data_IF_915558614571
#
_entry.id   IF_915558614571
#
_cell.length_a   1.000
_cell.length_b   1.000
_cell.length_c   1.000
_cell.angle_alpha   90.00
_cell.angle_beta   90.00
_cell.angle_gamma   90.00
#
_symmetry.space_group_name_H-M   'P 1'
#
loop_
_entity.id
_entity.type
_entity.pdbx_description
1 polymer ?
#
# COMPACT_ATOMS: atom_id res chain seq x y z
N UNK A 1 -10.10 -3.31 -37.51
CA UNK A 1 -10.46 -1.63 -37.16
C UNK A 1 -9.87 -1.05 -36.47
N UNK A 2 -9.97 0.59 -36.15
CA UNK A 2 -8.73 1.33 -35.68
C UNK A 2 -9.70 1.09 -34.15
N UNK A 3 -10.23 0.68 -33.73
CA UNK A 3 -10.61 0.57 -32.29
C UNK A 3 -9.57 0.76 -31.12
N UNK A 4 -9.81 1.79 -30.26
CA UNK A 4 -8.26 1.79 -29.15
C UNK A 4 -9.42 1.38 -27.86
N UNK A 5 -8.67 1.19 -26.71
CA UNK A 5 -9.78 0.95 -25.79
C UNK A 5 -9.11 1.57 -24.67
N UNK A 6 -9.49 2.56 -23.58
CA UNK A 6 -8.50 2.53 -22.54
C UNK A 6 -8.88 1.63 -21.53
N UNK A 7 -8.20 2.17 -20.84
CA UNK A 7 -7.37 1.15 -19.52
C UNK A 7 -8.90 0.24 -18.86
N UNK A 8 -9.56 1.29 -18.74
CA UNK A 8 -11.28 0.78 -17.69
C UNK A 8 -11.12 1.18 -16.29
N UNK A 9 -12.19 1.02 -15.68
CA UNK A 9 -12.13 1.61 -14.25
C UNK A 9 -13.70 0.72 -13.95
N UNK A 10 -12.96 0.26 -12.22
CA UNK A 10 -14.43 0.20 -11.29
C UNK A 10 -15.30 1.13 -10.81
N UNK A 11 -16.69 1.52 -11.83
CA UNK A 11 -17.26 2.33 -11.44
C UNK A 11 -18.30 2.18 -10.45
N UNK A 12 -18.33 0.86 -9.73
CA UNK A 12 -19.64 0.44 -8.69
C UNK A 12 -18.45 -0.80 -8.31
N UNK A 13 -18.39 -0.46 -7.17
CA UNK A 13 -17.26 -1.65 -6.24
C UNK A 13 -18.68 -2.84 -5.95
N UNK A 14 -19.38 -2.56 -5.53
CA UNK A 14 -20.83 -3.19 -5.24
C UNK A 14 -21.71 -3.88 -6.02
N UNK A 15 -21.17 -3.71 -7.45
CA UNK A 15 -21.76 -4.39 -8.36
C UNK A 15 -20.47 -5.21 -9.24
N UNK A 16 -19.57 -4.92 -9.06
CA UNK A 16 -17.99 -5.17 -9.50
C UNK A 16 -17.82 -7.08 -9.13
N UNK A 17 -17.85 -7.38 -10.89
CA UNK A 17 -17.59 -8.73 -10.52
C UNK A 17 -16.74 -9.01 -11.22
N UNK A 18 -15.74 -9.62 -10.48
CA UNK A 18 -14.17 -10.28 -11.15
C UNK A 18 -14.27 -11.54 -11.85
N UNK A 19 -14.34 -11.10 -13.41
CA UNK A 19 -14.02 -12.03 -14.02
C UNK A 19 -13.23 -11.18 -15.81
N UNK A 20 -12.87 -12.37 -16.57
CA UNK A 20 -12.61 -12.16 -17.97
C UNK A 20 -13.90 -11.71 -18.68
N UNK A 21 -13.72 -10.37 -19.56
CA UNK A 21 -15.36 -10.12 -20.51
C UNK A 21 -14.79 -10.20 -21.78
N UNK A 22 -15.34 -10.16 -22.89
CA UNK A 22 -15.09 -9.84 -24.20
C UNK A 22 -16.16 -8.56 -24.79
N UNK A 23 -15.73 -8.13 -25.23
CA UNK A 23 -16.18 -6.81 -25.76
C UNK A 23 -16.22 -7.81 -27.17
N UNK A 24 -16.57 -7.89 -27.94
CA UNK A 24 -17.13 -8.87 -29.49
C UNK A 24 -18.38 -7.71 -30.51
N UNK A 25 -17.30 -6.84 -31.43
CA UNK A 25 -18.01 -6.22 -32.45
C UNK A 25 -18.85 -6.96 -33.70
N UNK A 26 -20.46 -6.53 -33.77
CA UNK A 26 -21.23 -7.22 -34.31
C UNK A 26 -21.82 -6.50 -35.11
N UNK A 27 -22.38 -7.55 -36.41
CA UNK A 27 -23.59 -6.33 -37.01
C UNK A 27 -24.73 -6.65 -36.73
N UNK A 28 -25.23 -5.49 -36.07
CA UNK A 28 -26.64 -5.67 -35.62
C UNK A 28 -27.65 -5.02 -36.71
N UNK A 29 -27.48 -5.17 -37.86
CA UNK A 29 -28.02 -5.06 -38.70
C UNK A 29 -27.99 -4.12 -40.07
N UNK A 30 -27.91 -4.00 -41.26
CA UNK A 30 -27.73 -3.44 -42.41
C UNK A 30 -26.37 -2.66 -41.64
N UNK A 31 -24.97 -3.71 -41.60
CA UNK A 31 -24.19 -3.50 -41.77
C UNK A 31 -23.87 -2.22 -40.22
N UNK A 32 -24.51 -1.85 -39.37
CA UNK A 32 -24.34 -1.06 -38.45
C UNK A 32 -23.70 -1.88 -37.61
N UNK A 33 -22.60 -1.05 -37.35
CA UNK A 33 -21.57 -1.79 -35.95
C UNK A 33 -22.13 -1.67 -34.59
N UNK A 34 -22.71 -2.65 -33.87
CA UNK A 34 -22.81 -2.31 -32.59
C UNK A 34 -21.72 -3.69 -31.49
N UNK A 35 -22.06 -3.87 -30.34
CA UNK A 35 -21.33 -5.07 -29.44
C UNK A 35 -22.21 -5.84 -28.61
N UNK A 36 -21.56 -7.20 -28.52
CA UNK A 36 -21.79 -8.15 -27.27
C UNK A 36 -20.49 -7.98 -26.12
N UNK A 37 -21.35 -8.08 -25.17
CA UNK A 37 -20.42 -8.18 -23.84
C UNK A 37 -20.94 -9.84 -23.36
N UNK A 38 -19.55 -10.48 -23.12
CA UNK A 38 -19.50 -11.83 -22.72
C UNK A 38 -18.65 -11.91 -21.44
N UNK A 39 -19.19 -13.15 -20.66
CA UNK A 39 -18.14 -13.47 -19.44
C UNK A 39 -17.27 -15.03 -19.54
N UNK A 40 -16.50 -14.93 -19.25
CA UNK A 40 -15.31 -16.05 -19.52
C UNK A 40 -16.00 -17.61 -19.19
N UNK A 41 -17.68 -17.59 -18.57
CA UNK A 41 -18.15 -18.53 -18.90
C UNK A 41 -19.51 -18.35 -19.89
N UNK A 42 -19.68 -17.73 -20.52
CA UNK A 42 -19.91 -17.50 -22.12
C UNK A 42 -21.57 -16.88 -21.74
N UNK A 43 -21.72 -16.35 -20.33
CA UNK A 43 -23.10 -15.60 -20.35
C UNK A 43 -22.90 -14.07 -20.94
N UNK A 44 -24.39 -13.95 -21.72
CA UNK A 44 -24.13 -13.09 -22.10
C UNK A 44 -24.84 -11.91 -21.62
N UNK A 45 -23.81 -10.44 -21.51
CA UNK A 45 -24.05 -9.52 -20.04
C UNK A 45 -24.57 -8.59 -21.04
N UNK A 46 -24.15 -8.42 -22.18
CA UNK A 46 -25.06 -6.97 -23.05
C UNK A 46 -25.07 -7.72 -24.37
N UNK A 47 -26.16 -7.27 -25.34
CA UNK A 47 -25.99 -8.12 -27.01
C UNK A 47 -26.76 -6.56 -27.50
N UNK A 48 -26.60 -7.03 -28.55
CA UNK A 48 -26.58 -5.53 -29.89
C UNK A 48 -26.74 -4.48 -29.40
N UNK A 49 -25.97 -4.07 -28.84
CA UNK A 49 -25.96 -2.62 -27.96
C UNK A 49 -25.28 -1.58 -29.40
N UNK A 50 -25.80 -0.48 -29.69
CA UNK A 50 -25.10 0.23 -30.95
C UNK A 50 -23.90 0.78 -30.12
N UNK A 51 -22.69 0.98 -31.12
CA UNK A 51 -21.32 1.12 -30.92
C UNK A 51 -21.60 2.83 -31.33
N UNK A 52 -20.92 3.46 -30.32
CA UNK A 52 -20.93 5.03 -30.88
C UNK A 52 -19.17 5.49 -30.21
N UNK A 53 -18.62 6.26 -30.87
CA UNK A 53 -17.30 6.39 -30.86
C UNK A 53 -17.19 7.09 -29.49
N UNK A 54 -16.28 6.48 -28.62
CA UNK A 54 -15.66 7.39 -27.31
C UNK A 54 -16.80 7.09 -26.48
N UNK A 55 -18.16 6.82 -26.33
CA UNK A 55 -19.08 6.06 -25.43
C UNK A 55 -18.62 5.38 -24.42
N UNK A 56 -19.21 5.57 -23.13
CA UNK A 56 -19.03 4.57 -22.15
C UNK A 56 -20.04 3.09 -22.22
N UNK A 57 -18.70 2.13 -22.31
CA UNK A 57 -19.45 0.56 -22.25
C UNK A 57 -19.15 0.48 -20.96
N UNK A 58 -20.36 0.45 -20.35
CA UNK A 58 -20.46 0.36 -18.74
C UNK A 58 -21.52 -1.62 -18.42
N UNK A 59 -20.79 -2.17 -17.15
CA UNK A 59 -21.31 -3.31 -17.32
C UNK A 59 -20.79 -3.84 -15.97
N UNK A 60 -21.41 -4.69 -15.55
CA UNK A 60 -21.07 -5.41 -14.04
C UNK A 60 -20.42 -4.31 -13.10
N UNK A 61 -20.12 -3.18 -13.01
CA UNK A 61 -19.81 -1.70 -11.92
C UNK A 61 -18.33 -1.55 -12.77
N UNK A 62 -17.98 -2.00 -14.37
CA UNK A 62 -17.00 -1.82 -14.71
C UNK A 62 -17.38 -0.55 -15.90
N UNK A 63 -16.99 0.70 -16.35
CA UNK A 63 -16.88 1.32 -17.49
C UNK A 63 -15.40 0.85 -18.11
N UNK A 64 -15.30 1.20 -19.43
CA UNK A 64 -14.43 1.23 -20.60
C UNK A 64 -14.93 2.46 -21.55
N UNK A 65 -14.34 3.08 -22.34
CA UNK A 65 -14.47 3.76 -23.58
C UNK A 65 -13.52 3.03 -24.43
N UNK A 66 -13.82 3.13 -25.60
CA UNK A 66 -13.42 2.69 -27.21
C UNK A 66 -13.68 3.75 -28.17
N UNK A 67 -12.54 3.70 -28.61
CA UNK A 67 -12.05 5.09 -29.47
C UNK A 67 -11.98 4.82 -30.94
N UNK A 68 -12.33 5.63 -32.02
CA UNK A 68 -12.19 5.04 -33.37
C UNK A 68 -13.20 4.48 -34.43
N UNK A 69 -12.98 3.79 -34.93
CA UNK A 69 -13.95 2.62 -36.06
C UNK A 69 -13.32 1.00 -35.96
N UNK A 70 -13.78 0.37 -34.88
CA UNK A 70 -13.77 -1.10 -34.76
C UNK A 70 -14.79 -1.66 -36.09
N UNK A 71 -14.11 -2.82 -36.44
CA UNK A 71 -15.13 -3.44 -37.39
C UNK A 71 -15.67 -4.74 -36.85
N UNK A 72 -16.37 -5.12 -38.14
CA UNK A 72 -17.31 -6.04 -37.29
C UNK A 72 -16.22 -7.24 -37.44
N UNK A 73 -16.52 -8.02 -36.42
CA UNK A 73 -15.69 -9.72 -35.86
C UNK A 73 -14.26 -9.18 -35.00
N UNK A 74 -14.24 -7.53 -34.84
CA UNK A 74 -12.79 -6.58 -34.34
C UNK A 74 -13.22 -7.26 -32.53
N UNK A 75 -12.70 -7.83 -31.68
CA UNK A 75 -12.56 -8.26 -30.23
C UNK A 75 -11.58 -7.95 -29.51
N UNK A 76 -12.38 -6.84 -28.05
CA UNK A 76 -11.37 -6.26 -26.71
C UNK A 76 -11.94 -7.41 -25.59
N UNK A 77 -10.61 -8.03 -25.30
CA UNK A 77 -11.01 -8.63 -24.09
C UNK A 77 -10.00 -7.44 -22.34
N UNK A 78 -11.14 -7.88 -21.28
CA UNK A 78 -11.26 -7.07 -20.65
C UNK A 78 -10.49 -8.62 -19.11
N UNK A 79 -9.30 -8.19 -18.74
CA UNK A 79 -8.46 -8.96 -17.89
C UNK A 79 -8.77 -8.62 -16.40
N UNK A 80 -8.39 -9.23 -15.80
CA UNK A 80 -8.84 -9.00 -14.05
C UNK A 80 -6.69 -8.86 -13.85
N UNK A 81 -6.49 -7.46 -13.69
CA UNK A 81 -5.17 -6.96 -13.45
C UNK A 81 -4.64 -8.45 -13.06
N UNK A 82 -2.79 -8.65 -13.13
CA UNK A 82 -2.16 -9.34 -12.41
C UNK A 82 -0.92 -8.64 -11.84
N UNK A 83 -0.29 -9.46 -11.28
CA UNK A 83 1.11 -9.34 -10.50
C UNK A 83 2.14 -9.37 -11.64
N UNK A 84 2.25 -8.04 -12.35
CA UNK A 84 3.57 -8.64 -13.63
C UNK A 84 4.84 -7.78 -12.55
N UNK A 85 6.02 -8.10 -13.06
CA UNK A 85 7.03 -7.89 -13.17
C UNK A 85 7.99 -6.20 -14.00
N UNK A 86 8.68 -5.39 -13.57
CA UNK A 86 8.62 -4.24 -14.24
C UNK A 86 9.72 -4.84 -15.46
N UNK A 87 10.49 -5.69 -15.46
CA UNK A 87 11.49 -6.10 -16.37
C UNK A 87 9.97 -6.64 -17.47
N UNK A 88 9.32 -7.52 -17.06
CA UNK A 88 8.49 -8.29 -18.21
C UNK A 88 8.23 -6.77 -18.78
N UNK A 89 7.73 -6.04 -18.20
CA UNK A 89 6.42 -4.48 -19.30
C UNK A 89 7.56 -3.78 -20.15
N UNK A 90 8.80 -3.62 -19.55
CA UNK A 90 9.62 -3.07 -20.05
C UNK A 90 9.86 -3.72 -21.55
N UNK A 91 10.52 -5.15 -21.55
CA UNK A 91 10.38 -5.87 -22.22
C UNK A 91 9.00 -5.87 -23.63
N UNK A 92 8.26 -6.05 -23.25
CA UNK A 92 6.96 -6.10 -23.55
C UNK A 92 6.89 -4.45 -24.45
N UNK A 93 6.78 -3.73 -23.68
CA UNK A 93 7.32 -2.28 -24.26
C UNK A 93 8.25 -2.00 -25.57
N UNK A 94 9.50 -2.64 -25.05
CA UNK A 94 10.26 -2.21 -26.61
C UNK A 94 10.07 -4.04 -27.42
N UNK A 95 8.89 -4.81 -27.72
CA UNK A 95 8.78 -5.67 -28.31
C UNK A 95 7.47 -4.83 -29.17
N UNK A 96 6.45 -4.27 -28.43
CA UNK A 96 5.44 -3.66 -29.15
C UNK A 96 6.55 -2.28 -29.85
N UNK A 97 7.23 -1.22 -29.59
CA UNK A 97 7.94 -0.57 -30.40
C UNK A 97 8.71 -0.80 -31.54
N UNK A 98 8.79 -2.69 -31.87
CA UNK A 98 9.63 -2.90 -32.68
C UNK A 98 8.73 -3.52 -33.57
N UNK A 99 7.31 -3.56 -33.83
CA UNK A 99 6.28 -3.53 -34.49
C UNK A 99 5.90 -3.18 -35.79
N UNK A 100 6.02 -3.53 -36.78
CA UNK A 100 6.07 -2.29 -38.16
C UNK A 100 4.43 -2.06 -38.76
N UNK A 101 4.12 -0.92 -38.42
CA UNK A 101 3.04 -0.15 -38.82
C UNK A 101 3.02 0.15 -40.41
N UNK A 102 1.84 -0.95 -40.90
CA UNK A 102 2.21 -0.85 -42.53
C UNK A 102 0.15 -0.07 -42.24
N UNK A 103 -0.50 -0.95 -41.39
CA UNK A 103 -2.57 -0.60 -41.78
C UNK A 103 -2.98 -0.11 -40.23
N UNK A 104 -3.97 0.91 -40.48
CA UNK A 104 -4.67 1.45 -39.49
C UNK A 104 -5.00 0.34 -38.01
N UNK A 105 -4.92 -0.96 -38.77
CA UNK A 105 -5.45 -1.90 -37.68
C UNK A 105 -3.92 -2.11 -36.29
N UNK A 106 -2.54 -1.89 -37.62
CA UNK A 106 -1.55 -2.29 -37.11
C UNK A 106 -1.20 -1.27 -35.82
N UNK A 107 -1.48 0.09 -36.57
CA UNK A 107 -1.59 1.75 -35.48
C UNK A 107 -2.56 1.20 -34.08
N UNK A 108 -4.02 0.63 -34.49
CA UNK A 108 -4.73 0.56 -33.40
C UNK A 108 -3.98 -0.32 -31.80
N UNK A 109 -3.09 -1.55 -32.36
CA UNK A 109 -2.84 -2.63 -32.02
C UNK A 109 -1.64 -2.08 -31.13
N UNK A 110 -0.79 -0.95 -31.94
CA UNK A 110 0.43 -0.56 -31.07
C UNK A 110 -0.17 0.11 -30.14
N UNK A 111 -1.35 1.40 -30.31
CA UNK A 111 -1.54 1.88 -29.46
C UNK A 111 -2.16 1.72 -28.25
N UNK A 112 -3.02 0.36 -28.26
CA UNK A 112 -3.53 -0.39 -26.98
C UNK A 112 -2.15 -1.19 -26.07
N UNK A 113 -1.49 -1.43 -26.93
CA UNK A 113 0.10 -2.43 -26.13
C UNK A 113 0.64 -0.95 -25.34
N UNK A 114 0.90 -0.05 -26.34
CA UNK A 114 1.56 1.27 -25.77
C UNK A 114 0.88 1.36 -24.04
N UNK A 115 -0.70 1.82 -24.48
CA UNK A 115 -1.40 2.58 -23.47
C UNK A 115 -1.20 1.48 -22.25
N UNK A 116 -1.19 -0.16 -22.77
CA UNK A 116 -0.83 -0.89 -21.74
C UNK A 116 -0.21 -0.71 -20.80
N UNK A 117 1.08 -0.60 -21.84
CA UNK A 117 2.85 -0.68 -20.80
C UNK A 117 2.79 0.74 -20.26
N UNK A 118 2.27 1.71 -21.02
CA UNK A 118 2.29 3.45 -19.89
C UNK A 118 1.47 2.89 -18.00
N UNK A 119 0.26 2.33 -18.55
CA UNK A 119 -0.50 2.24 -17.17
C UNK A 119 0.66 1.00 -16.53
N UNK A 120 1.36 0.42 -16.52
CA UNK A 120 2.02 -0.93 -16.18
C UNK A 120 2.99 -0.28 -15.35
N UNK A 121 3.80 0.47 -16.12
CA UNK A 121 4.90 1.35 -15.57
C UNK A 121 4.18 2.78 -14.55
N UNK A 122 3.66 3.31 -14.64
CA UNK A 122 2.75 4.06 -13.61
C UNK A 122 2.42 3.01 -12.45
N UNK A 123 1.87 2.27 -12.31
CA UNK A 123 1.85 1.36 -11.39
C UNK A 123 3.03 0.76 -10.29
N UNK A 124 3.72 0.66 -11.62
CA UNK A 124 5.24 0.79 -10.90
C UNK A 124 6.14 1.40 -10.41
N UNK A 125 6.07 2.60 -11.20
CA UNK A 125 6.48 3.67 -10.47
C UNK A 125 5.37 4.17 -9.02
N UNK A 126 4.17 4.33 -8.87
CA UNK A 126 3.52 4.45 -7.95
C UNK A 126 4.31 3.34 -6.54
N UNK A 127 4.30 2.02 -7.35
CA UNK A 127 5.00 0.59 -6.14
C UNK A 127 6.51 1.38 -5.83
N UNK A 128 7.37 2.01 -6.19
CA UNK A 128 8.64 2.21 -6.29
C UNK A 128 8.48 3.48 -5.11
N UNK A 129 7.96 4.52 -5.16
CA UNK A 129 7.60 5.63 -4.45
C UNK A 129 6.72 5.25 -3.09
N UNK A 130 5.77 3.97 -2.70
CA UNK A 130 5.73 3.84 -1.75
C UNK A 130 6.49 3.12 -0.74
N UNK A 131 7.30 2.22 -1.55
CA UNK A 131 8.68 2.15 -0.94
C UNK A 131 9.75 2.94 -0.32
N UNK A 132 9.92 3.91 -1.16
CA UNK A 132 11.02 5.07 -0.87
C UNK A 132 10.37 5.99 0.41
N UNK A 133 8.74 6.16 0.47
CA UNK A 133 8.31 6.14 1.52
C UNK A 133 8.24 5.57 3.01
N UNK A 134 8.02 4.40 2.84
CA UNK A 134 8.41 3.00 3.69
C UNK A 134 9.65 3.25 4.47
N UNK A 135 11.38 3.97 3.29
CA UNK A 135 12.29 3.80 3.96
C UNK A 135 12.60 4.78 4.53
N UNK A 136 11.66 6.04 4.20
CA UNK A 136 11.74 7.40 4.88
C UNK A 136 10.99 7.33 6.01
N UNK A 137 10.30 6.52 6.38
CA UNK A 137 9.56 6.41 7.47
C UNK A 137 10.69 5.77 8.55
N UNK A 138 11.35 4.93 7.87
CA UNK A 138 12.64 3.40 9.04
C UNK A 138 13.41 4.36 9.11
N UNK A 139 14.09 5.39 8.16
CA UNK A 139 15.32 6.63 8.67
C UNK A 139 14.79 7.21 9.61
N UNK A 140 13.42 7.77 9.91
CA UNK A 140 13.01 8.84 10.68
C UNK A 140 13.25 8.26 12.04
N UNK A 141 12.51 6.89 12.59
CA UNK A 141 12.40 5.80 13.27
C UNK A 141 14.10 5.68 14.06
N UNK A 142 14.59 5.35 13.07
CA UNK A 142 15.92 5.01 13.43
C UNK A 142 16.89 6.38 13.64
N UNK A 143 16.69 7.91 13.32
CA UNK A 143 17.10 9.20 13.61
C UNK A 143 16.35 9.55 15.04
N UNK A 144 15.37 8.81 15.06
CA UNK A 144 14.72 9.54 16.61
C UNK A 144 14.98 8.21 17.65
N UNK A 145 16.01 6.87 17.56
CA UNK A 145 16.50 6.04 18.31
C UNK A 145 18.19 6.42 18.78
N UNK A 146 18.30 7.03 17.53
CA UNK A 146 19.99 7.42 17.88
C UNK A 146 19.89 8.87 18.92
N UNK A 147 19.21 10.11 18.98
CA UNK A 147 19.39 10.26 20.05
C UNK A 147 18.64 10.18 21.19
N UNK A 148 17.82 9.35 21.19
CA UNK A 148 17.25 8.46 22.86
C UNK A 148 18.87 7.75 23.02
N UNK A 149 19.54 7.28 22.07
CA UNK A 149 21.08 6.53 22.72
C UNK A 149 22.03 7.91 23.36
N UNK A 150 21.93 9.01 22.36
CA UNK A 150 23.27 10.13 22.62
C UNK A 150 22.86 10.52 23.97
N UNK A 151 20.90 10.59 24.15
CA UNK A 151 20.48 11.12 25.34
C UNK A 151 21.50 10.46 26.88
N UNK A 152 20.91 8.72 26.40
CA UNK A 152 21.27 7.42 27.37
C UNK A 152 22.56 7.75 28.01
N UNK A 153 23.62 7.45 26.98
CA UNK A 153 24.96 7.65 27.05
C UNK A 153 25.37 9.02 27.84
N UNK A 154 24.98 9.89 27.40
CA UNK A 154 25.69 11.45 27.90
C UNK A 154 24.50 11.27 29.99
N UNK A 155 23.50 10.69 30.14
CA UNK A 155 23.24 10.87 31.07
C UNK A 155 24.10 9.76 32.02
N UNK A 156 24.25 8.48 31.21
CA UNK A 156 25.11 7.00 32.19
C UNK A 156 26.42 8.28 32.41
N UNK A 157 27.19 8.83 31.77
CA UNK A 157 28.49 9.72 31.92
C UNK A 157 27.81 10.60 33.23
N UNK A 158 27.18 11.76 32.99
CA UNK A 158 26.50 12.36 34.43
C UNK A 158 26.74 11.32 35.74
N UNK A 159 26.06 10.17 35.49
CA UNK A 159 25.95 9.41 36.50
C UNK A 159 27.10 8.52 36.90
N UNK A 160 27.84 8.43 35.93
CA UNK A 160 29.35 7.59 36.10
C UNK A 160 30.53 9.06 37.06
N UNK A 161 29.76 10.53 36.58
CA UNK A 161 30.78 11.34 36.98
C UNK A 161 30.37 11.78 38.52
N UNK A 162 29.25 11.80 38.99
CA UNK A 162 28.55 12.16 39.90
C UNK A 162 28.94 10.75 41.14
N UNK A 163 29.17 9.73 40.43
CA UNK A 163 29.22 8.24 41.56
C UNK A 163 30.85 8.68 41.75
N UNK A 164 31.88 9.16 40.67
CA UNK A 164 33.31 9.11 41.03
C UNK A 164 33.84 10.46 42.01
N UNK A 165 32.48 11.11 41.49
CA UNK A 165 32.55 12.91 42.53
C UNK A 165 31.87 12.63 43.82
N UNK A 166 31.31 11.62 43.63
CA UNK A 166 30.90 11.47 45.26
C UNK A 166 31.94 11.17 46.47
N UNK A 167 31.95 12.26 47.52
CA UNK A 167 33.24 11.54 48.34
C UNK A 167 32.40 10.83 49.04
N UNK A 168 33.45 9.07 49.46
CA UNK A 168 32.81 8.49 49.70
C UNK A 168 33.05 8.27 50.99
N UNK A 169 33.81 9.36 51.55
CA UNK A 169 33.38 9.20 53.18
C UNK A 169 32.45 9.82 53.66
N UNK A 170 32.06 11.41 53.70
CA UNK A 170 30.98 11.75 53.59
C UNK A 170 29.34 10.73 53.24
N UNK A 171 29.46 10.16 51.94
CA UNK A 171 28.41 9.21 51.63
C UNK A 171 28.33 7.77 52.04
N UNK A 172 29.63 7.53 53.33
CA UNK A 172 29.29 5.83 53.88
C UNK A 172 28.97 6.73 55.39
N UNK A 173 29.29 8.17 55.85
CA UNK A 173 28.82 8.85 56.78
C UNK A 173 27.02 8.88 57.22
N UNK A 174 26.55 9.49 55.45
CA UNK A 174 25.40 9.67 55.05
C UNK A 174 24.70 8.98 55.34
N UNK A 175 25.27 7.17 54.82
CA UNK A 175 24.66 6.25 54.57
C UNK A 175 24.24 5.49 55.95
N UNK A 176 25.18 5.48 56.76
CA UNK A 176 25.33 5.32 58.49
C UNK A 176 24.44 5.80 58.68
N UNK A 177 24.38 7.11 58.80
CA UNK A 177 23.28 8.13 59.95
C UNK A 177 21.42 7.59 59.39
N UNK A 178 21.49 7.17 58.09
CA UNK A 178 19.96 7.00 57.37
C UNK A 178 20.02 5.31 57.97
N UNK A 179 20.59 4.92 57.78
CA UNK A 179 20.37 3.44 58.59
C UNK A 179 20.18 3.31 60.20
N UNK A 180 21.12 4.05 60.90
CA UNK A 180 20.92 3.98 62.16
C UNK A 180 19.54 4.78 62.65
N UNK A 181 19.17 5.88 61.39
CA UNK A 181 17.92 6.25 61.86
C UNK A 181 16.88 5.45 61.35
N UNK A 182 16.74 4.82 60.45
CA UNK A 182 15.78 3.57 60.48
C UNK A 182 15.64 2.25 61.09
N UNK A 183 17.02 1.90 61.73
CA UNK A 183 16.58 0.80 62.66
C UNK A 183 16.29 1.76 63.68
N UNK A 184 16.41 2.50 64.19
CA UNK A 184 15.30 3.24 65.74
C UNK A 184 14.38 3.77 65.22
N UNK A 185 13.75 3.76 64.27
CA UNK A 185 12.32 3.98 63.54
C UNK A 185 11.67 3.02 63.65
N UNK A 186 12.23 1.90 63.50
CA UNK A 186 11.81 0.43 63.41
C UNK A 186 11.56 -0.08 64.52
N UNK A 187 12.79 0.01 66.05
CA UNK A 187 12.89 -0.19 67.27
C UNK A 187 12.00 0.73 68.19
N UNK A 188 11.46 1.85 67.37
CA UNK A 188 10.47 2.87 68.16
C UNK A 188 9.12 2.62 67.80
N UNK A 189 8.97 1.89 66.01
CA UNK A 189 7.96 1.33 66.35
C UNK A 189 7.76 -0.12 66.73
N UNK A 190 8.38 -0.79 67.13
CA UNK A 190 8.45 -2.45 67.42
C UNK A 190 7.63 -1.96 69.06
N UNK A 191 8.47 -1.09 69.86
CA UNK A 191 8.18 -0.12 71.33
C UNK A 191 6.64 -0.09 71.37
N UNK A 192 6.33 0.71 70.04
CA UNK A 192 5.26 1.57 70.47
C UNK A 192 3.88 0.46 69.87
N UNK A 193 4.23 -0.97 69.10
CA UNK A 193 3.23 -1.71 68.90
C UNK A 193 3.46 -2.57 70.42
N UNK A 194 4.47 -2.82 71.20
CA UNK A 194 4.10 -3.49 71.99
C UNK A 194 3.57 -3.01 72.99
N UNK A 195 3.95 -1.34 73.60
CA UNK A 195 3.23 -0.54 74.46
C UNK A 195 1.54 -0.71 74.09
N UNK A 196 1.05 -0.64 73.07
CA UNK A 196 -0.09 -0.85 72.87
C UNK A 196 -0.98 -2.32 72.95
N UNK A 197 -0.36 -2.61 72.89
CA UNK A 197 -0.82 -4.29 73.10
C UNK A 197 -0.56 -4.86 74.46
N UNK A 198 0.46 -3.89 75.30
CA UNK A 198 0.27 -4.02 77.00
C UNK A 198 -1.35 -2.94 77.51
N UNK A 199 -1.21 -2.11 76.80
CA UNK A 199 -2.24 -0.97 77.39
C UNK A 199 -3.82 -2.01 76.62
N UNK A 200 -3.73 -2.54 75.45
CA UNK A 200 -5.07 -3.08 75.20
C UNK A 200 -5.48 -4.78 76.27
N UNK A 201 -4.67 -5.06 76.85
CA UNK A 201 -4.85 -6.32 78.12
C UNK A 201 -5.17 -5.76 79.40
N UNK A 202 -5.79 -4.47 79.76
CA UNK A 202 -6.00 -3.88 81.00
C UNK A 202 -7.19 -3.38 81.13
#
# INVERSE_FOLDING_TARGET
GSGIINAGTVTDQTSYVRDTYQIDFVDIGGGVVGYDVTDSGGAVIASNVPYVDGDDISFNGLSVSIDGSPDIGDNFSINPSVRQDLFTTIQESIATLRINVSTPEDSAYLNNQLQNSLINLDQAMRNIGFIQAQVGTRLNIAESQKFINEDFNLTSKTTLSTIRDLDMAEAISDLNLRSISLEAAQASFARVQNLSLFNFLR
#
